data_IF_807736458207
#
_entry.id   IF_807736458207
#
_cell.length_a   1.000
_cell.length_b   1.000
_cell.length_c   1.000
_cell.angle_alpha   90.00
_cell.angle_beta   90.00
_cell.angle_gamma   90.00
#
_symmetry.space_group_name_H-M   'P 1'
#
loop_
_entity.id
_entity.type
_entity.pdbx_description
1 polymer ?
#
# COMPACT_ATOMS: atom_id res chain seq x y z
N UNK A 1 33.68 42.16 20.73
CA UNK A 1 34.43 41.15 21.01
C UNK A 1 34.08 40.70 22.25
N UNK A 2 33.67 39.33 22.31
CA UNK A 2 33.13 38.62 23.36
C UNK A 2 32.35 39.22 24.81
N UNK A 3 31.66 38.79 24.97
CA UNK A 3 30.56 37.75 25.81
C UNK A 3 29.29 38.81 26.32
N UNK A 4 28.28 38.30 25.96
CA UNK A 4 27.28 38.04 26.65
C UNK A 4 26.01 37.20 26.23
N UNK A 5 25.70 36.17 25.42
CA UNK A 5 24.40 35.43 25.31
C UNK A 5 24.22 34.53 26.30
N UNK A 6 23.60 34.83 27.30
CA UNK A 6 22.66 34.98 27.97
C UNK A 6 21.20 35.98 28.59
N UNK A 7 20.19 35.33 27.77
CA UNK A 7 19.01 35.98 28.09
C UNK A 7 17.68 35.10 27.12
N UNK A 8 17.95 33.74 26.82
CA UNK A 8 16.72 32.89 26.34
C UNK A 8 16.48 31.82 26.93
N UNK A 9 16.50 31.77 27.92
CA UNK A 9 16.31 30.53 29.04
C UNK A 9 16.00 30.75 29.84
N UNK A 10 14.65 31.39 30.22
CA UNK A 10 13.67 30.71 31.36
C UNK A 10 12.57 30.91 30.82
N UNK A 11 11.84 30.65 30.07
CA UNK A 11 10.52 30.10 29.67
C UNK A 11 10.58 28.02 29.81
N UNK A 12 11.49 27.32 29.34
CA UNK A 12 11.81 26.42 29.09
C UNK A 12 12.09 25.18 30.73
N UNK A 13 11.48 25.94 31.73
CA UNK A 13 11.75 25.30 32.81
C UNK A 13 10.22 25.11 33.78
N UNK A 14 9.65 24.51 33.20
CA UNK A 14 8.77 23.04 34.29
C UNK A 14 8.74 22.46 33.81
N UNK A 15 9.11 21.33 32.62
CA UNK A 15 8.70 19.99 32.19
C UNK A 15 9.43 18.86 32.20
N UNK A 16 10.70 19.75 32.47
CA UNK A 16 11.91 18.79 32.75
C UNK A 16 12.50 18.48 34.07
N UNK A 17 11.32 17.50 34.94
CA UNK A 17 12.05 16.46 35.81
C UNK A 17 11.89 14.79 35.06
N UNK A 18 12.35 15.22 33.84
CA UNK A 18 12.98 13.94 32.77
C UNK A 18 14.46 13.99 32.99
N UNK A 19 14.96 12.95 33.75
CA UNK A 19 16.08 12.56 33.76
C UNK A 19 16.51 11.66 32.47
N UNK A 20 17.21 12.12 31.81
CA UNK A 20 18.17 11.45 30.70
C UNK A 20 17.30 10.71 29.66
N UNK A 21 16.65 11.53 28.68
CA UNK A 21 16.49 10.51 27.30
C UNK A 21 17.87 10.71 26.37
N UNK A 22 18.31 9.53 26.24
CA UNK A 22 20.04 9.77 25.63
C UNK A 22 19.58 9.90 23.65
N UNK A 23 20.37 11.02 23.36
CA UNK A 23 20.66 11.38 22.08
C UNK A 23 20.17 9.73 21.01
N UNK A 24 20.48 8.64 21.56
CA UNK A 24 21.09 7.32 20.94
C UNK A 24 19.88 6.68 20.82
N UNK A 25 18.59 6.70 21.43
CA UNK A 25 17.28 6.48 21.25
C UNK A 25 16.52 6.65 19.85
N UNK A 26 16.92 8.02 20.15
CA UNK A 26 15.90 8.67 18.55
C UNK A 26 16.92 8.23 16.92
N UNK A 27 17.94 8.25 17.72
CA UNK A 27 19.14 7.79 16.08
C UNK A 27 18.88 6.37 15.97
N UNK A 28 18.92 5.42 16.92
CA UNK A 28 17.90 3.98 16.62
C UNK A 28 17.03 3.91 15.98
N UNK A 29 16.04 4.84 16.36
CA UNK A 29 14.58 5.17 15.91
C UNK A 29 14.59 5.47 14.15
N UNK A 30 15.57 6.19 14.02
CA UNK A 30 16.28 6.40 12.48
C UNK A 30 16.65 5.06 11.54
N UNK A 31 17.56 4.86 12.54
CA UNK A 31 18.51 3.80 11.83
C UNK A 31 16.97 2.63 11.32
N UNK A 32 16.65 2.54 12.58
CA UNK A 32 15.91 1.25 12.14
C UNK A 32 14.37 1.71 11.44
N UNK A 33 13.94 2.92 11.12
CA UNK A 33 12.92 3.29 9.87
C UNK A 33 13.50 3.65 8.31
N UNK A 34 14.91 3.32 8.63
CA UNK A 34 16.19 3.52 7.40
C UNK A 34 16.16 1.84 7.04
N UNK A 35 15.33 1.19 7.72
CA UNK A 35 15.33 -0.51 7.63
C UNK A 35 17.19 -1.35 8.02
N UNK A 36 17.17 -0.56 9.09
CA UNK A 36 18.21 -1.13 10.01
C UNK A 36 17.88 -2.14 10.85
N UNK A 37 17.65 -3.15 10.82
CA UNK A 37 17.24 -4.38 11.03
C UNK A 37 18.02 -5.03 13.05
N UNK A 38 19.30 -4.61 12.64
CA UNK A 38 19.61 -4.73 13.97
C UNK A 38 19.84 -3.26 14.75
N UNK A 39 18.96 -2.22 14.08
CA UNK A 39 18.74 -1.12 15.64
C UNK A 39 17.05 -1.55 16.18
N UNK A 40 16.58 -2.30 15.10
CA UNK A 40 15.42 -2.27 15.39
C UNK A 40 15.29 -3.53 16.64
N UNK A 41 16.09 -4.45 16.53
CA UNK A 41 16.23 -5.48 17.67
C UNK A 41 16.64 -4.78 18.44
N UNK A 42 17.27 -4.06 19.03
CA UNK A 42 18.10 -3.62 19.76
C UNK A 42 16.51 -2.55 20.72
N UNK A 43 15.98 -1.96 20.14
CA UNK A 43 14.64 -1.06 20.12
C UNK A 43 13.46 -2.21 20.90
N UNK A 44 13.56 -2.83 20.17
CA UNK A 44 12.94 -4.44 21.14
C UNK A 44 13.41 -4.92 22.41
N UNK A 45 14.27 -4.94 22.12
CA UNK A 45 15.04 -5.69 23.92
C UNK A 45 15.11 -4.78 24.60
N UNK A 46 14.82 -3.22 24.38
CA UNK A 46 14.67 -2.06 25.35
C UNK A 46 13.23 -1.99 25.85
N UNK A 47 12.16 -3.29 25.41
CA UNK A 47 10.94 -3.23 25.70
C UNK A 47 9.93 -1.96 25.09
N UNK A 48 9.41 -2.23 23.99
CA UNK A 48 8.42 -0.96 23.46
C UNK A 48 7.46 -0.96 24.29
N UNK A 49 6.64 -0.15 24.26
CA UNK A 49 5.44 0.10 24.52
C UNK A 49 4.49 -0.90 24.45
N UNK A 50 3.80 -1.75 25.69
CA UNK A 50 2.90 -2.29 24.90
C UNK A 50 1.62 -1.81 23.99
N UNK A 51 1.13 -3.23 23.66
CA UNK A 51 -0.34 -2.65 22.97
C UNK A 51 -1.41 -1.65 23.84
N UNK A 52 -1.57 -1.58 24.93
CA UNK A 52 -2.33 -0.62 25.93
C UNK A 52 -2.16 0.37 26.27
N UNK A 53 -0.43 0.45 25.86
CA UNK A 53 0.38 1.69 26.64
C UNK A 53 0.28 2.90 24.85
N UNK A 54 0.13 1.97 23.56
CA UNK A 54 0.24 2.91 22.21
C UNK A 54 -0.90 3.67 22.36
N UNK A 55 -0.81 4.82 22.04
CA UNK A 55 -2.31 6.21 22.16
C UNK A 55 -2.32 7.23 21.29
N UNK A 56 -2.34 7.84 21.50
CA UNK A 56 -2.58 9.53 20.81
C UNK A 56 -1.05 9.88 21.01
N UNK A 57 -0.56 9.75 22.27
CA UNK A 57 0.82 10.66 22.30
C UNK A 57 1.93 9.24 21.96
N UNK A 58 1.45 8.38 21.73
CA UNK A 58 2.72 7.23 21.71
C UNK A 58 1.82 6.47 20.42
N UNK A 59 2.67 6.38 19.33
CA UNK A 59 1.85 5.87 17.93
C UNK A 59 2.24 4.43 17.62
N UNK A 60 1.01 3.78 17.87
CA UNK A 60 0.90 2.54 17.83
C UNK A 60 1.36 2.07 15.99
N UNK A 61 1.22 2.81 15.14
CA UNK A 61 1.86 2.89 13.88
C UNK A 61 3.65 2.75 13.85
N UNK A 62 4.17 3.53 15.14
CA UNK A 62 5.44 3.42 14.48
C UNK A 62 6.09 2.05 15.21
N UNK A 63 5.52 1.63 16.39
CA UNK A 63 5.92 0.50 17.02
C UNK A 63 5.47 -0.57 15.88
N UNK A 64 4.40 -1.00 15.49
CA UNK A 64 4.22 -1.67 14.40
C UNK A 64 5.87 -1.76 13.60
N UNK A 65 6.17 -0.65 12.82
CA UNK A 65 7.16 -0.63 11.69
C UNK A 65 8.13 -1.13 12.25
N UNK A 66 8.38 -0.58 13.37
CA UNK A 66 9.65 -1.49 14.42
C UNK A 66 9.63 -2.86 13.89
N UNK A 67 8.63 -3.53 14.34
CA UNK A 67 8.25 -5.02 14.19
C UNK A 67 8.44 -5.11 12.69
N UNK A 68 7.51 -4.41 11.71
CA UNK A 68 7.68 -4.48 10.43
C UNK A 68 9.44 -4.94 10.10
N UNK A 69 10.21 -3.79 10.31
CA UNK A 69 11.43 -3.71 9.92
C UNK A 69 12.94 -4.98 10.52
N UNK A 70 12.17 -5.24 11.55
CA UNK A 70 12.62 -6.45 12.59
C UNK A 70 12.34 -8.11 11.37
N UNK A 71 11.04 -7.88 10.58
CA UNK A 71 10.91 -8.73 10.17
C UNK A 71 9.82 -9.44 11.04
N UNK A 72 9.41 -9.14 12.24
CA UNK A 72 7.99 -9.69 12.98
C UNK A 72 6.94 -9.01 12.85
N UNK A 73 6.41 -9.85 11.72
CA UNK A 73 5.39 -9.06 11.13
C UNK A 73 4.14 -9.69 12.13
N UNK A 74 4.42 -10.71 12.78
CA UNK A 74 3.36 -11.36 13.82
C UNK A 74 3.16 -10.62 15.04
N UNK A 75 4.17 -9.67 15.27
CA UNK A 75 3.92 -8.31 16.76
C UNK A 75 3.69 -7.10 15.91
N UNK A 76 3.56 -6.86 14.72
CA UNK A 76 3.25 -5.87 14.36
C UNK A 76 1.87 -5.70 14.45
N UNK A 77 1.13 -6.82 13.55
CA UNK A 77 -0.28 -6.95 14.04
C UNK A 77 -1.34 -6.45 14.81
N UNK A 78 -0.94 -6.51 15.87
CA UNK A 78 -1.98 -6.07 16.75
C UNK A 78 -1.98 -4.71 16.95
N UNK A 79 -1.08 -3.73 17.13
CA UNK A 79 -0.73 -2.59 16.92
C UNK A 79 -1.44 -1.72 15.80
N UNK A 80 -1.20 -2.89 14.51
CA UNK A 80 -1.88 -1.56 13.09
C UNK A 80 -3.48 -2.34 13.58
N UNK A 81 -3.89 -3.22 14.28
CA UNK A 81 -5.18 -3.40 14.39
C UNK A 81 -5.85 -2.52 15.38
N UNK A 82 -4.76 -2.26 16.17
CA UNK A 82 -5.70 -1.09 17.27
C UNK A 82 -5.68 0.20 16.12
N UNK A 83 -5.05 0.43 15.64
CA UNK A 83 -4.39 2.18 15.09
C UNK A 83 -5.88 1.85 13.62
N UNK A 84 -6.29 0.63 12.91
CA UNK A 84 -7.05 0.58 11.71
C UNK A 84 -8.81 0.80 12.64
N UNK A 85 -9.06 0.14 14.23
CA UNK A 85 -10.07 0.22 14.69
C UNK A 85 -9.76 1.45 14.95
N UNK A 86 -8.95 2.60 15.50
CA UNK A 86 -9.26 3.53 15.23
C UNK A 86 -9.36 4.53 14.20
N UNK A 87 -9.13 3.96 12.83
CA UNK A 87 -9.82 4.25 11.98
C UNK A 87 -8.70 4.92 10.74
N UNK A 88 -7.63 4.71 11.26
CA UNK A 88 -6.27 4.71 10.33
C UNK A 88 -6.23 3.77 9.59
N UNK A 89 -6.69 3.95 8.06
CA UNK A 89 -7.43 3.05 7.42
C UNK A 89 -5.94 2.69 6.70
N UNK A 90 -5.04 3.73 5.94
CA UNK A 90 -3.55 3.03 6.03
C UNK A 90 -3.33 1.52 7.00
N UNK A 91 -3.61 2.17 7.82
CA UNK A 91 -3.55 0.84 9.14
C UNK A 91 -3.68 -0.61 8.97
N UNK A 92 -5.25 -0.28 8.75
CA UNK A 92 -5.56 -1.53 8.16
C UNK A 92 -5.02 -2.24 6.84
N UNK A 93 -4.55 -1.52 6.22
CA UNK A 93 -4.19 -2.00 4.86
C UNK A 93 -2.88 -2.62 5.05
N UNK A 94 -1.95 -2.02 5.79
CA UNK A 94 -0.85 -2.75 6.18
C UNK A 94 -1.11 -4.16 7.16
N UNK A 95 -2.25 -4.19 7.96
CA UNK A 95 -1.91 -5.00 8.45
C UNK A 95 -2.41 -6.06 7.79
N UNK A 96 -3.34 -6.62 6.88
CA UNK A 96 -3.66 -7.26 5.53
C UNK A 96 -2.23 -7.89 4.69
N UNK A 97 -1.72 -6.77 4.70
CA UNK A 97 -0.13 -7.15 3.99
C UNK A 97 0.71 -8.17 4.99
N UNK A 98 0.71 -7.77 6.21
CA UNK A 98 1.35 -8.34 7.24
C UNK A 98 0.52 -9.98 7.16
N UNK A 99 -0.78 -10.11 7.57
CA UNK A 99 -1.15 -11.48 7.10
C UNK A 99 -1.11 -11.92 5.72
N UNK A 100 -1.27 -11.67 4.65
CA UNK A 100 -0.26 -12.15 3.40
C UNK A 100 0.89 -12.85 3.22
N UNK A 101 1.71 -12.01 4.10
CA UNK A 101 3.30 -12.22 4.37
C UNK A 101 3.27 -13.41 5.13
N UNK A 102 2.18 -13.91 6.12
CA UNK A 102 2.47 -15.30 7.05
C UNK A 102 1.43 -16.01 6.24
N UNK A 103 1.05 -16.03 5.50
CA UNK A 103 0.05 -16.51 4.29
C UNK A 103 -1.35 -16.90 5.04
N UNK A 104 -1.75 -15.83 6.04
CA UNK A 104 -2.67 -15.81 6.57
C UNK A 104 -3.86 -15.52 5.47
N UNK A 105 -4.02 -16.14 4.73
CA UNK A 105 -5.24 -14.94 3.58
C UNK A 105 -6.51 -15.10 3.95
N UNK A 106 -7.42 -16.13 5.30
CA UNK A 106 -8.54 -15.52 5.71
C UNK A 106 -8.93 -14.24 6.43
N UNK A 107 -7.47 -13.70 6.79
CA UNK A 107 -7.38 -12.71 8.08
C UNK A 107 -7.16 -11.14 7.12
N UNK A 108 -6.42 -11.77 5.67
CA UNK A 108 -6.04 -11.14 4.94
C UNK A 108 -7.00 -10.27 3.95
N UNK A 109 -7.41 -11.48 3.77
CA UNK A 109 -9.46 -11.29 2.95
C UNK A 109 -9.86 -10.03 3.63
N UNK A 110 -10.31 -10.84 4.94
CA UNK A 110 -11.25 -9.81 5.78
C UNK A 110 -10.90 -8.18 5.73
N UNK A 111 -9.61 -8.32 5.97
CA UNK A 111 -8.86 -7.15 6.42
C UNK A 111 -8.87 -6.10 5.28
N UNK A 112 -8.44 -6.34 3.93
CA UNK A 112 -8.22 -5.74 2.78
C UNK A 112 -9.67 -5.20 2.34
N UNK A 113 -10.81 -6.35 3.09
CA UNK A 113 -12.24 -6.06 2.19
C UNK A 113 -12.73 -4.71 3.13
N UNK A 114 -12.28 -4.85 4.69
CA UNK A 114 -12.72 -3.90 5.40
C UNK A 114 -12.56 -2.63 5.38
N UNK A 115 -10.91 -2.30 4.77
CA UNK A 115 -10.29 -1.44 4.18
C UNK A 115 -11.01 -0.92 2.40
N UNK A 116 -11.03 -1.67 1.61
CA UNK A 116 -11.88 -1.34 0.49
C UNK A 116 -13.17 -0.39 1.19
N UNK A 117 -13.81 -1.52 1.96
CA UNK A 117 -15.58 -0.80 1.77
C UNK A 117 -15.05 0.68 2.61
N UNK A 118 -14.45 1.19 3.35
CA UNK A 118 -13.95 2.44 3.64
C UNK A 118 -13.38 3.30 2.57
N UNK A 119 -13.37 2.87 1.24
CA UNK A 119 -12.94 3.46 -0.22
C UNK A 119 -11.25 3.87 0.05
N UNK A 120 -10.68 2.69 0.41
CA UNK A 120 -8.93 3.12 0.77
C UNK A 120 -8.53 1.73 -1.12
N UNK A 121 -8.89 2.23 -2.11
CA UNK A 121 -8.55 1.82 -3.52
C UNK A 121 -7.50 0.49 -3.30
N UNK A 122 -6.19 1.09 -2.58
CA UNK A 122 -5.13 0.12 -2.73
C UNK A 122 -5.78 -1.42 -2.13
N UNK A 123 -6.21 -1.20 -1.05
CA UNK A 123 -6.79 -2.46 -0.63
C UNK A 123 -8.06 -3.38 -1.24
N UNK A 124 -8.68 -2.41 -2.10
CA UNK A 124 -9.18 -2.96 -2.89
C UNK A 124 -8.97 -4.10 -4.12
N UNK A 125 -7.43 -3.22 -4.89
CA UNK A 125 -6.93 -3.90 -5.65
C UNK A 125 -6.56 -5.37 -5.35
N UNK A 126 -5.73 -5.46 -4.08
CA UNK A 126 -5.23 -6.39 -3.24
C UNK A 126 -6.63 -8.02 -2.97
N UNK A 127 -7.52 -7.07 -2.18
CA UNK A 127 -9.19 -8.19 -2.57
C UNK A 127 -9.16 -8.42 -3.99
N UNK A 128 -9.05 -7.72 -5.06
CA UNK A 128 -9.49 -8.25 -5.99
C UNK A 128 -8.47 -9.51 -6.57
N UNK A 129 -7.18 -9.07 -5.99
CA UNK A 129 -5.83 -10.15 -6.28
C UNK A 129 -6.29 -11.26 -5.55
N UNK A 130 -6.51 -11.39 -4.57
CA UNK A 130 -7.40 -12.52 -3.66
C UNK A 130 -8.63 -13.53 -4.27
N UNK A 131 -9.45 -12.76 -5.32
CA UNK A 131 -9.75 -13.70 -6.25
C UNK A 131 -9.41 -14.04 -7.24
N UNK A 132 -8.78 -13.20 -8.04
CA UNK A 132 -7.45 -13.61 -8.84
C UNK A 132 -7.32 -15.24 -8.42
N UNK A 133 -6.35 -15.28 -7.41
CA UNK A 133 -5.90 -16.23 -6.82
C UNK A 133 -6.53 -17.32 -5.90
N UNK A 134 -7.52 -16.92 -6.09
CA UNK A 134 -8.30 -17.65 -4.85
C UNK A 134 -7.89 -18.25 -3.45
N UNK A 135 -7.13 -17.41 -3.21
CA UNK A 135 -6.13 -17.24 -1.65
C UNK A 135 -7.28 -16.87 -0.65
N UNK A 136 -7.42 -16.90 0.17
CA UNK A 136 -8.41 -17.39 1.85
C UNK A 136 -9.88 -17.04 1.14
N UNK A 137 -10.09 -17.08 -0.16
CA UNK A 137 -11.76 -17.06 -0.85
C UNK A 137 -11.50 -17.73 -2.17
N UNK A 138 -12.88 -18.20 -2.43
CA UNK A 138 -12.42 -19.20 -3.68
C UNK A 138 -12.39 -18.11 -4.70
N UNK A 139 -11.60 -18.46 -5.93
CA UNK A 139 -11.46 -17.68 -6.99
C UNK A 139 -12.54 -17.63 -7.76
N UNK A 140 -12.58 -15.86 -8.12
CA UNK A 140 -13.51 -15.76 -8.97
C UNK A 140 -13.18 -14.20 -9.54
N UNK A 141 -12.86 -14.34 -11.00
CA UNK A 141 -12.21 -13.64 -11.86
C UNK A 141 -13.64 -12.54 -12.52
N UNK A 142 -14.78 -13.07 -12.64
CA UNK A 142 -16.03 -12.00 -12.73
C UNK A 142 -15.71 -11.12 -11.39
N UNK A 143 -15.82 -11.36 -10.07
CA UNK A 143 -15.83 -10.42 -9.02
C UNK A 143 -14.38 -9.88 -8.80
N UNK A 144 -13.37 -10.45 -8.86
CA UNK A 144 -12.14 -9.35 -9.22
C UNK A 144 -12.24 -8.10 -10.15
N UNK A 145 -12.43 -8.66 -11.23
CA UNK A 145 -12.78 -7.47 -12.42
C UNK A 145 -13.66 -6.87 -12.28
N UNK A 146 -14.69 -6.84 -11.34
CA UNK A 146 -15.73 -5.76 -10.90
C UNK A 146 -15.27 -4.61 -9.78
N UNK A 147 -14.23 -5.49 -8.98
CA UNK A 147 -13.33 -4.71 -8.01
C UNK A 147 -12.41 -3.45 -8.72
N UNK A 148 -11.69 -4.47 -9.39
CA UNK A 148 -10.97 -3.50 -10.35
C UNK A 148 -11.79 -2.37 -11.12
N UNK A 149 -12.71 -2.59 -11.45
CA UNK A 149 -13.51 -1.29 -12.28
C UNK A 149 -13.86 -0.40 -11.30
N UNK A 150 -14.18 -1.03 -9.77
CA UNK A 150 -14.31 0.29 -9.19
C UNK A 150 -13.32 1.04 -8.79
N UNK A 151 -11.97 0.50 -8.32
CA UNK A 151 -10.49 0.81 -7.86
C UNK A 151 -9.82 1.62 -8.84
N UNK A 152 -10.12 1.23 -10.38
CA UNK A 152 -9.70 2.10 -11.25
C UNK A 152 -10.84 3.18 -11.47
N UNK A 153 -12.18 3.19 -11.60
CA UNK A 153 -12.90 4.46 -11.08
C UNK A 153 -12.20 5.09 -10.18
N UNK A 154 -12.03 4.79 -9.35
CA UNK A 154 -11.55 5.59 -8.67
C UNK A 154 -9.90 6.08 -8.17
N UNK A 155 -9.23 5.88 -9.62
CA UNK A 155 -7.94 6.25 -9.61
C UNK A 155 -6.95 5.15 -9.54
N UNK A 156 -7.21 4.06 -8.94
CA UNK A 156 -5.88 3.32 -8.28
C UNK A 156 -5.29 2.34 -9.79
N UNK A 157 -3.89 2.79 -10.09
CA UNK A 157 -3.36 2.71 -11.12
C UNK A 157 -3.55 1.19 -11.74
N UNK A 158 -3.23 0.23 -10.77
CA UNK A 158 -2.59 -1.17 -10.82
C UNK A 158 -4.28 -2.20 -11.28
N UNK A 159 -5.07 -1.71 -10.67
CA UNK A 159 -6.47 -2.22 -11.33
C UNK A 159 -7.08 -1.51 -12.35
N UNK A 160 -6.49 -0.51 -12.77
CA UNK A 160 -6.63 0.19 -14.13
C UNK A 160 -5.86 -1.18 -15.27
N UNK A 161 -4.75 -0.80 -15.13
CA UNK A 161 -4.32 -1.99 -15.93
C UNK A 161 -4.38 -3.83 -15.81
N UNK A 162 -5.14 -4.24 -14.68
CA UNK A 162 -5.34 -5.55 -14.63
C UNK A 162 -6.54 -5.61 -15.32
N UNK A 163 -7.57 -4.60 -14.75
CA UNK A 163 -8.75 -4.29 -16.14
C UNK A 163 -8.36 -4.31 -17.62
N UNK A 164 -7.52 -3.80 -18.08
CA UNK A 164 -6.88 -3.31 -19.35
C UNK A 164 -6.32 -4.88 -19.70
N UNK A 165 -5.64 -5.62 -19.03
CA UNK A 165 -5.20 -6.83 -19.56
C UNK A 165 -5.96 -7.90 -19.64
N UNK A 166 -7.55 -7.66 -18.92
CA UNK A 166 -8.87 -8.71 -18.83
C UNK A 166 -9.43 -8.25 -19.93
N UNK A 167 -9.74 -7.11 -20.34
CA UNK A 167 -9.92 -6.93 -21.80
C UNK A 167 -9.33 -7.03 -22.47
N UNK A 168 -7.74 -7.11 -22.67
CA UNK A 168 -7.23 -7.55 -23.86
C UNK A 168 -7.02 -9.02 -24.16
N UNK A 169 -7.08 -9.67 -23.62
CA UNK A 169 -6.93 -11.25 -23.14
C UNK A 169 -8.82 -11.94 -23.10
N UNK A 170 -9.30 -11.61 -22.94
CA UNK A 170 -10.68 -11.70 -22.57
C UNK A 170 -10.81 -12.60 -21.11
N UNK A 171 -9.88 -12.28 -19.97
CA UNK A 171 -10.29 -13.12 -18.69
C UNK A 171 -11.36 -12.81 -17.97
N UNK A 172 -12.23 -13.71 -17.72
CA UNK A 172 -13.59 -13.50 -17.10
C UNK A 172 -14.61 -11.91 -17.70
N UNK A 173 -13.73 -11.68 -18.63
CA UNK A 173 -15.13 -10.69 -19.43
C UNK A 173 -14.72 -11.00 -21.31
N UNK A 174 -15.24 -10.45 -22.04
CA UNK A 174 -15.81 -10.23 -23.04
C UNK A 174 -14.56 -9.67 -23.57
N UNK A 175 -13.40 -10.18 -24.19
CA UNK A 175 -12.36 -9.25 -25.22
C UNK A 175 -12.69 -8.08 -25.48
N UNK A 176 -12.54 -6.75 -25.26
CA UNK A 176 -12.43 -5.48 -25.96
C UNK A 176 -11.31 -4.90 -26.28
N UNK A 177 -10.70 -4.90 -27.31
CA UNK A 177 -9.38 -4.00 -27.33
C UNK A 177 -9.84 -2.44 -27.26
N UNK A 178 -10.76 -1.78 -27.25
CA UNK A 178 -11.06 -0.26 -27.23
C UNK A 178 -11.08 0.12 -25.58
N UNK A 179 -11.86 -0.67 -25.12
CA UNK A 179 -11.69 -0.74 -23.42
C UNK A 179 -10.69 -1.20 -22.92
N UNK A 180 -9.57 -2.21 -23.46
CA UNK A 180 -8.11 -2.29 -22.80
C UNK A 180 -7.55 -1.11 -23.27
N UNK A 181 -7.32 -0.62 -24.30
CA UNK A 181 -6.51 1.09 -24.81
C UNK A 181 -6.87 1.96 -23.81
N UNK A 182 -8.50 1.94 -23.75
CA UNK A 182 -9.09 3.49 -22.81
C UNK A 182 -8.13 3.18 -21.07
N UNK A 183 -8.04 1.89 -20.51
CA UNK A 183 -7.73 1.14 -19.26
C UNK A 183 -5.90 1.31 -19.49
N UNK A 184 -5.68 1.09 -20.37
CA UNK A 184 -4.16 1.63 -20.34
C UNK A 184 -3.74 2.58 -20.52
N UNK A 185 -4.52 3.70 -21.08
CA UNK A 185 -4.14 4.89 -21.04
C UNK A 185 -4.41 5.87 -19.87
N UNK A 186 -5.61 4.88 -18.89
CA UNK A 186 -5.81 5.73 -18.02
C UNK A 186 -4.91 5.57 -16.75
N UNK A 187 -4.28 4.00 -16.65
CA UNK A 187 -3.29 3.52 -15.93
C UNK A 187 -1.55 4.00 -16.08
N UNK A 188 -1.75 4.94 -17.09
CA UNK A 188 -0.24 5.45 -17.94
C UNK A 188 -0.82 7.17 -17.25
N UNK A 189 -1.81 7.10 -17.21
CA UNK A 189 -2.07 9.30 -17.06
C UNK A 189 -1.79 9.03 -15.64
N UNK A 190 -2.06 7.97 -14.83
CA UNK A 190 -1.82 7.95 -13.65
C UNK A 190 -0.51 7.00 -13.13
N UNK A 191 0.52 7.47 -14.09
CA UNK A 191 1.71 7.54 -13.67
C UNK A 191 2.44 5.84 -13.84
N UNK A 192 1.69 4.84 -14.02
CA UNK A 192 1.96 3.65 -14.65
C UNK A 192 2.95 3.18 -15.36
N UNK A 193 4.25 3.27 -15.08
CA UNK A 193 4.76 3.25 -16.40
C UNK A 193 4.91 1.80 -17.50
N UNK A 194 4.48 0.99 -16.69
CA UNK A 194 3.75 -0.51 -17.91
C UNK A 194 2.61 -0.19 -18.89
N UNK A 195 1.60 0.45 -18.05
CA UNK A 195 0.41 1.06 -18.67
C UNK A 195 0.30 1.94 -19.74
N UNK A 196 1.67 2.72 -19.71
CA UNK A 196 1.83 3.49 -20.52
C UNK A 196 2.98 3.01 -21.81
N UNK A 197 3.71 1.78 -21.33
CA UNK A 197 4.00 0.33 -22.68
C UNK A 197 3.00 -0.29 -23.57
N UNK A 198 1.98 -0.51 -22.53
CA UNK A 198 1.04 -0.95 -23.23
C UNK A 198 0.22 -0.12 -24.38
N UNK A 199 -0.32 0.77 -23.44
CA UNK A 199 -1.08 1.78 -24.46
C UNK A 199 0.12 1.98 -25.75
N UNK A 200 1.09 2.59 -25.63
CA UNK A 200 1.50 2.42 -27.27
C UNK A 200 2.01 1.17 -27.83
N UNK A 201 1.72 -0.25 -27.68
CA UNK A 201 2.16 -0.93 -28.22
C UNK A 201 0.49 -1.15 -29.14
N UNK A 202 -0.73 -1.32 -28.14
CA UNK A 202 -1.77 -1.38 -28.40
C UNK A 202 -2.36 0.06 -29.42
N UNK A 203 -1.73 0.92 -29.52
CA UNK A 203 -1.84 2.01 -30.21
C UNK A 203 -1.17 1.70 -31.86
N UNK A 204 -0.09 1.15 -31.49
CA UNK A 204 0.90 1.12 -32.86
C UNK A 204 -0.02 0.14 -33.64
N UNK A 205 -0.15 -1.04 -33.14
CA UNK A 205 -1.29 -1.91 -33.46
C UNK A 205 -3.09 -1.96 -35.00
N UNK A 206 -2.93 -0.46 -34.05
CA UNK A 206 -4.42 0.00 -34.55
C UNK A 206 -3.87 0.54 -36.10
N UNK A 207 -2.62 1.24 -36.12
CA UNK A 207 -2.15 2.17 -37.44
C UNK A 207 -2.00 0.41 -38.09
N UNK A 208 -1.47 -0.56 -37.83
CA UNK A 208 -1.36 -1.49 -38.40
C UNK A 208 -2.46 -2.27 -39.20
N UNK A 209 -3.27 -2.27 -38.61
CA UNK A 209 -4.85 -2.74 -38.96
C UNK A 209 -5.24 -1.68 -40.46
N UNK A 210 -4.91 -0.75 -39.80
CA UNK A 210 -5.77 0.42 -40.27
C UNK A 210 -4.87 0.17 -42.05
N UNK A 211 -3.88 0.15 -41.98
CA UNK A 211 -2.84 0.23 -43.16
C UNK A 211 -3.20 -1.66 -43.93
N UNK A 212 -3.59 -2.18 -43.13
CA UNK A 212 -4.39 -3.65 -43.89
C UNK A 212 -5.37 -3.60 -44.71
N UNK A 213 -5.84 -2.85 -43.83
CA UNK A 213 -7.67 -2.61 -44.34
C UNK A 213 -7.95 -1.70 -45.62
N UNK A 214 -6.66 -0.59 -45.21
CA UNK A 214 -6.33 0.45 -46.60
C UNK A 214 -5.96 -0.65 -47.83
N UNK A 215 -4.74 -1.37 -47.45
CA UNK A 215 -4.55 -2.32 -48.84
C UNK A 215 -5.64 -3.02 -49.47
N UNK A 216 -6.46 -3.98 -48.53
CA UNK A 216 -7.22 -4.62 -49.00
C UNK A 216 -8.26 -3.69 -50.14
N UNK A 217 -8.44 -2.62 -49.74
CA UNK A 217 -9.16 -1.36 -50.65
C UNK A 217 -8.65 -1.26 -52.16
N UNK A 218 -7.49 -1.30 -52.14
CA UNK A 218 -6.96 -0.91 -53.59
C UNK A 218 -6.33 -2.49 -54.77
N UNK A 219 -7.64 -3.30 -54.33
CA UNK A 219 -7.14 -4.79 -55.07
C UNK A 219 -8.69 -4.77 -55.51
#
# INVERSE_FOLDING_TARGET
MRNLFISFIFVFCNLLNATQTNLNEKELIYACLDSDKEACLRLIDEELPSIDECNEERSCILIAHIYMNASLHEYAIPYLKKSCYANVIEACFESALNYEILENYTQAYNTYKQSCDKGFMPSCYNLAMLYVNGLGVKADIKKANRIFFEACANNEEQSCYNLAISYKEGIGLKADRLKAKKFFKKACDLGMELGCKEYKIINAADFSITIKDHLKQQE
#
